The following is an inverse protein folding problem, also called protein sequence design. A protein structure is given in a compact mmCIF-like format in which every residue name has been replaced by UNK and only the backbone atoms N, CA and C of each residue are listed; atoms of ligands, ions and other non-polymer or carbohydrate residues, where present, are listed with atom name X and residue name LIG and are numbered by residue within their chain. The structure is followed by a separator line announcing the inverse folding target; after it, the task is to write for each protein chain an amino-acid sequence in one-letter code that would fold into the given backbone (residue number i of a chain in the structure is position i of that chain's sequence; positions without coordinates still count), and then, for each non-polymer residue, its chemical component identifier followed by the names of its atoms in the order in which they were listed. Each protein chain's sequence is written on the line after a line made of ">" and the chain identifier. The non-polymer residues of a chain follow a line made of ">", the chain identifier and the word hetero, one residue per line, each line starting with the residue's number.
data_IF_723420031484
#
_entry.id   IF_723420031484
#
_cell.length_a   1.000
_cell.length_b   1.000
_cell.length_c   1.000
_cell.angle_alpha   90.00
_cell.angle_beta   90.00
_cell.angle_gamma   90.00
#
_symmetry.space_group_name_H-M   'P 1'
#
loop_
_entity.id
_entity.type
_entity.pdbx_description
1 polymer ?
#
# COMPACT_ATOMS: atom_id res chain seq x y z
N UNK A 1 9.29 22.13 -5.49
CA UNK A 1 8.75 21.28 -6.09
C UNK A 1 8.35 20.35 -4.79
N UNK A 2 7.38 19.57 -5.22
CA UNK A 2 6.45 18.94 -4.11
C UNK A 2 7.27 17.25 -3.88
N UNK A 3 6.92 17.27 -3.21
CA UNK A 3 7.50 15.82 -2.49
C UNK A 3 7.20 14.62 -1.91
N UNK A 4 6.65 13.48 -2.61
CA UNK A 4 5.92 12.36 -2.57
C UNK A 4 6.97 11.53 -1.74
N UNK A 5 6.88 10.55 -0.75
CA UNK A 5 7.70 9.73 0.25
C UNK A 5 6.62 8.41 0.13
N UNK A 6 7.38 7.36 -0.73
CA UNK A 6 6.28 6.01 -0.85
C UNK A 6 6.95 5.04 -0.03
N UNK A 7 6.50 4.31 0.98
CA UNK A 7 6.55 2.43 1.25
C UNK A 7 5.84 1.93 0.02
N UNK A 8 6.93 0.80 0.42
CA UNK A 8 6.41 -0.27 -0.34
C UNK A 8 7.09 -0.23 -2.30
N UNK A 9 7.65 0.87 -2.29
CA UNK A 9 8.53 1.09 -3.99
C UNK A 9 9.11 0.15 -4.68
N UNK A 10 9.24 -0.72 -4.05
CA UNK A 10 10.34 -1.76 -4.44
C UNK A 10 9.77 -2.57 -5.68
N UNK A 11 7.93 -2.52 -5.92
CA UNK A 11 7.28 -3.48 -6.72
C UNK A 11 5.98 -3.35 -6.53
N UNK A 12 4.88 -3.62 -7.06
CA UNK A 12 3.35 -3.64 -7.24
C UNK A 12 2.78 -2.64 -7.29
N UNK A 13 1.85 -1.99 -6.01
CA UNK A 13 1.21 -0.58 -5.92
C UNK A 13 2.49 0.46 -5.62
N UNK A 14 2.84 0.27 -4.78
CA UNK A 14 4.07 1.37 -4.28
C UNK A 14 4.95 1.72 -5.49
N UNK A 15 5.50 0.76 -6.66
CA UNK A 15 6.08 1.32 -7.65
C UNK A 15 5.12 1.58 -8.52
N UNK A 16 4.02 1.61 -8.96
CA UNK A 16 3.46 2.38 -9.86
C UNK A 16 2.51 3.38 -9.71
N UNK A 17 2.44 4.12 -8.03
CA UNK A 17 2.00 5.05 -7.16
C UNK A 17 3.46 5.85 -7.98
N UNK A 18 4.67 5.57 -7.45
CA UNK A 18 5.72 6.50 -7.73
C UNK A 18 5.96 6.85 -9.45
N UNK A 19 5.79 5.90 -9.95
CA UNK A 19 5.72 5.98 -11.77
C UNK A 19 4.66 7.08 -11.62
N UNK A 20 3.57 7.23 -11.26
CA UNK A 20 2.43 8.13 -11.56
C UNK A 20 2.63 9.58 -11.07
N UNK A 21 2.82 9.58 -9.55
CA UNK A 21 4.09 10.94 -9.06
C UNK A 21 4.51 11.25 -9.75
N UNK A 22 5.69 10.53 -10.11
CA UNK A 22 7.09 11.41 -11.06
C UNK A 22 6.45 11.71 -12.53
N UNK A 23 5.44 11.18 -12.94
CA UNK A 23 4.65 12.00 -14.43
C UNK A 23 3.93 13.10 -13.83
N UNK A 24 3.49 13.37 -12.73
CA UNK A 24 2.60 14.80 -12.13
C UNK A 24 3.77 15.89 -11.90
N UNK A 25 5.26 15.49 -12.00
CA UNK A 25 6.24 16.08 -11.40
C UNK A 25 6.78 16.45 -9.90
N UNK A 26 6.32 15.20 -9.27
CA UNK A 26 6.54 14.74 -7.97
C UNK A 26 8.37 15.07 -7.55
N UNK A 27 9.14 15.08 -6.50
CA UNK A 27 10.46 14.49 -6.24
C UNK A 27 10.22 13.53 -5.76
N UNK A 28 9.54 12.02 -6.21
CA UNK A 28 9.98 11.13 -5.55
C UNK A 28 10.60 9.98 -4.84
N UNK A 29 10.67 10.02 -3.46
CA UNK A 29 11.20 9.07 -2.48
C UNK A 29 10.69 7.58 -2.41
N UNK A 30 11.20 6.76 -3.03
CA UNK A 30 10.67 4.93 -2.62
C UNK A 30 11.68 4.15 -1.47
N UNK A 31 11.24 3.88 -0.95
CA UNK A 31 11.61 2.92 0.01
C UNK A 31 10.74 1.44 0.22
N UNK A 32 11.76 0.49 0.49
CA UNK A 32 11.63 -0.64 1.12
C UNK A 32 12.49 -1.59 1.44
N UNK A 33 12.12 -2.61 1.97
CA UNK A 33 13.79 -3.32 3.07
C UNK A 33 14.80 -4.11 1.97
N UNK A 34 14.15 -4.41 0.22
CA UNK A 34 15.10 -5.16 -0.60
C UNK A 34 15.82 -3.95 -1.87
N UNK A 35 17.32 -3.92 -1.48
CA UNK A 35 17.66 -2.61 -2.32
C UNK A 35 17.96 -2.73 -3.71
N UNK A 36 18.21 -4.06 -3.98
CA UNK A 36 18.00 -4.33 -5.61
C UNK A 36 16.56 -4.04 -6.49
N UNK A 37 15.42 -4.87 -6.09
CA UNK A 37 14.56 -4.41 -6.87
C UNK A 37 14.24 -3.32 -6.43
N UNK A 38 14.22 -2.13 -5.18
CA UNK A 38 14.26 -1.15 -5.21
C UNK A 38 14.55 0.10 -6.00
N UNK A 39 16.09 -0.32 -6.23
CA UNK A 39 17.16 0.76 -6.96
C UNK A 39 16.73 0.21 -8.36
N UNK A 40 16.30 -0.97 -9.14
CA UNK A 40 15.86 -1.01 -10.13
C UNK A 40 14.26 -0.42 -10.50
N UNK A 41 13.75 -0.13 -9.55
CA UNK A 41 12.23 0.76 -9.49
C UNK A 41 12.60 2.04 -9.59
N UNK A 42 13.32 2.54 -8.25
CA UNK A 42 13.61 3.96 -8.89
C UNK A 42 14.50 4.54 -9.94
N UNK A 43 15.43 3.73 -10.45
CA UNK A 43 15.96 4.14 -12.38
C UNK A 43 14.92 3.78 -13.50
N UNK A 44 13.88 3.08 -12.93
CA UNK A 44 12.64 3.35 -14.65
C UNK A 44 12.37 4.56 -14.50
N UNK A 45 11.89 5.07 -13.43
CA UNK A 45 11.73 6.86 -13.54
C UNK A 45 12.59 7.76 -12.93
N UNK A 46 13.68 7.70 -12.67
CA UNK A 46 14.55 8.53 -11.81
C UNK A 46 13.97 8.81 -10.92
N UNK A 47 13.69 8.35 -10.15
CA UNK A 47 13.20 8.76 -8.40
C UNK A 47 14.28 8.68 -7.40
N UNK A 48 14.42 9.31 -6.43
CA UNK A 48 15.51 8.95 -5.36
C UNK A 48 14.82 7.49 -4.13
N UNK A 49 15.72 6.99 -4.01
CA UNK A 49 14.89 5.67 -3.35
C UNK A 49 16.31 5.64 -1.48
N UNK A 50 15.66 4.91 -0.87
CA UNK A 50 16.45 4.56 0.52
C UNK A 50 15.80 3.34 1.20
N UNK A 51 16.82 2.72 1.23
CA UNK A 51 16.63 1.10 1.90
C UNK A 51 16.30 1.55 3.43
N UNK A 52 14.89 0.87 3.47
CA UNK A 52 14.28 1.07 4.83
C UNK A 52 13.13 0.24 5.34
N UNK A 53 13.03 0.02 6.72
CA UNK A 53 11.62 -1.10 7.24
C UNK A 53 10.78 -0.37 7.77
N UNK A 54 9.61 -0.65 6.90
CA UNK A 54 8.39 0.67 7.29
C UNK A 54 8.03 0.48 8.97
N UNK A 55 8.34 -1.02 9.54
CA UNK A 55 7.93 -1.37 11.10
C UNK A 55 8.62 -1.04 11.61
N UNK A 56 9.98 -0.23 12.03
CA UNK A 56 11.60 -0.22 12.59
C UNK A 56 11.68 1.08 12.98
N UNK A 57 11.27 2.15 13.31
CA UNK A 57 11.34 3.47 13.46
C UNK A 57 12.85 4.33 13.28
N UNK A 58 13.81 3.17 14.14
CA UNK A 58 15.11 3.54 13.31
C UNK A 58 15.79 3.58 11.87
N UNK A 59 15.04 2.39 11.39
CA UNK A 59 15.57 1.82 10.03
C UNK A 59 14.40 2.94 9.16
N UNK A 60 13.56 3.70 9.68
CA UNK A 60 12.77 3.95 9.19
C UNK A 60 13.07 5.54 8.95
N UNK A 61 13.68 6.09 9.73
CA UNK A 61 13.99 7.38 10.10
C UNK A 61 14.82 8.17 8.87
N UNK A 62 16.37 7.80 8.34
CA UNK A 62 16.50 8.02 7.40
C UNK A 62 16.04 7.99 5.76
N UNK A 63 14.70 7.46 5.56
CA UNK A 63 13.58 7.84 4.38
C UNK A 63 13.32 9.13 4.36
N UNK A 64 12.53 9.17 5.93
CA UNK A 64 12.19 10.76 6.16
C UNK A 64 12.93 11.98 5.91
N UNK A 65 13.97 11.62 6.70
CA UNK A 65 15.38 12.47 6.47
C UNK A 65 15.47 13.28 4.95
N UNK A 66 15.83 12.12 3.79
CA UNK A 66 15.57 11.88 2.70
C UNK A 66 14.44 12.09 1.85
N UNK A 67 13.80 12.41 2.19
CA UNK A 67 12.49 12.79 1.70
C UNK A 67 12.17 14.48 2.04
N UNK A 68 12.88 15.21 3.37
CA UNK A 68 12.31 16.22 3.63
C UNK A 68 11.57 16.75 4.05
N UNK A 69 10.63 17.77 3.38
CA UNK A 69 9.41 18.13 3.71
C UNK A 69 8.47 17.66 2.66
N UNK A 70 7.40 16.82 3.35
CA UNK A 70 6.41 15.32 2.58
C UNK A 70 5.23 16.75 2.29
N UNK A 71 5.03 16.43 0.84
CA UNK A 71 3.58 16.77 0.35
C UNK A 71 2.63 15.80 0.35
N UNK A 72 3.06 14.94 -0.18
CA UNK A 72 2.14 13.52 -0.02
C UNK A 72 3.08 12.14 0.40
N UNK A 73 2.19 11.25 1.32
CA UNK A 73 3.18 9.71 1.72
C UNK A 73 1.99 8.90 1.55
N UNK A 74 2.63 7.84 0.69
CA UNK A 74 1.89 6.70 0.48
C UNK A 74 2.01 5.20 1.04
N UNK A 75 1.34 4.55 1.98
CA UNK A 75 1.53 4.01 2.25
C UNK A 75 1.38 2.67 1.52
N UNK A 76 2.09 1.67 1.19
CA UNK A 76 2.10 0.74 0.06
C UNK A 76 2.67 -0.52 0.44
N UNK A 77 3.49 -0.01 2.09
CA UNK A 77 3.97 -1.37 2.44
C UNK A 77 3.05 -2.28 3.19
N UNK A 78 3.52 -3.61 2.97
CA UNK A 78 2.73 -4.81 3.64
C UNK A 78 3.37 -6.28 2.83
N UNK A 79 2.38 -7.46 3.73
CA UNK A 79 2.52 -8.47 3.48
C UNK A 79 1.18 -9.35 3.47
N UNK A 80 0.90 -9.96 2.32
CA UNK A 80 0.11 -11.07 2.11
C UNK A 80 -0.36 -12.03 3.29
N UNK A 81 0.54 -12.15 4.64
CA UNK A 81 0.81 -13.47 5.86
C UNK A 81 -0.80 -14.04 6.13
N UNK A 82 -0.54 -15.35 6.30
CA UNK A 82 -1.72 -16.07 6.96
C UNK A 82 -1.77 -17.44 6.87
N UNK A 83 -2.22 -17.99 7.36
CA UNK A 83 -2.74 -19.69 7.18
C UNK A 83 -3.90 -19.53 7.68
N UNK A 84 -4.50 -20.85 7.52
CA UNK A 84 -5.87 -20.91 8.90
C UNK A 84 -5.54 -20.80 10.22
N UNK A 85 -6.47 -20.40 11.11
CA UNK A 85 -5.99 -20.08 12.43
C UNK A 85 -5.28 -21.10 13.08
N UNK A 86 -5.84 -22.12 13.50
CA UNK A 86 -4.88 -23.26 13.62
C UNK A 86 -3.90 -23.60 13.54
N UNK A 87 -3.23 -23.50 12.27
CA UNK A 87 -1.95 -23.90 11.98
C UNK A 87 -0.59 -22.13 11.76
N UNK A 88 -1.53 -20.93 12.57
CA UNK A 88 -0.83 -19.85 12.45
C UNK A 88 0.14 -19.91 13.57
N UNK A 89 1.36 -19.77 13.89
CA UNK A 89 2.09 -19.35 14.83
C UNK A 89 1.55 -18.05 15.32
N UNK A 90 2.00 -18.01 16.04
CA UNK A 90 2.29 -16.50 17.14
C UNK A 90 2.97 -15.42 16.34
N UNK A 91 4.24 -16.27 15.85
CA UNK A 91 5.55 -15.53 15.35
C UNK A 91 4.76 -15.15 13.51
N UNK A 92 4.35 -15.61 13.24
CA UNK A 92 3.42 -15.30 11.66
C UNK A 92 2.57 -14.72 11.94
N UNK A 93 1.81 -14.25 13.16
CA UNK A 93 1.22 -13.27 13.48
C UNK A 93 1.51 -12.13 13.60
N UNK A 94 2.57 -12.18 14.44
CA UNK A 94 3.45 -10.69 14.88
C UNK A 94 3.93 -9.91 13.97
N UNK A 95 4.17 -11.35 12.51
CA UNK A 95 5.48 -10.45 11.18
C UNK A 95 4.31 -9.75 10.35
N UNK A 96 3.47 -10.65 10.63
CA UNK A 96 1.97 -9.82 9.59
C UNK A 96 1.23 -8.60 10.08
N UNK A 97 1.27 -8.44 11.61
CA UNK A 97 0.64 -7.37 12.30
C UNK A 97 1.61 -6.34 12.15
N UNK A 98 3.20 -6.42 12.44
CA UNK A 98 4.13 -5.53 12.55
C UNK A 98 4.89 -5.17 11.08
N UNK A 99 4.55 -5.73 9.84
CA UNK A 99 4.55 -4.84 8.52
C UNK A 99 3.29 -4.28 7.84
N UNK A 100 2.29 -4.81 8.78
CA UNK A 100 0.97 -3.93 8.19
C UNK A 100 0.64 -3.34 9.05
N UNK A 101 -0.18 -3.28 10.24
CA UNK A 101 0.21 -2.28 10.91
C UNK A 101 0.69 -1.14 11.89
N UNK A 102 1.86 -2.17 12.37
CA UNK A 102 2.61 -1.27 13.37
C UNK A 102 3.74 -0.55 12.33
N UNK A 103 3.54 -0.50 11.13
CA UNK A 103 4.27 0.42 10.35
C UNK A 103 3.47 1.38 10.23
N UNK A 104 2.25 1.58 10.14
CA UNK A 104 1.02 2.63 9.87
C UNK A 104 1.61 3.59 11.03
N UNK A 105 1.39 3.26 11.96
CA UNK A 105 2.00 4.14 13.26
C UNK A 105 3.58 4.52 13.16
N UNK A 106 4.72 3.71 12.30
CA UNK A 106 5.76 4.23 12.62
C UNK A 106 6.24 4.99 11.57
N UNK A 107 5.56 4.75 10.35
CA UNK A 107 5.83 5.97 9.41
C UNK A 107 4.63 7.72 9.37
N UNK A 108 4.07 7.21 10.05
CA UNK A 108 2.91 8.20 10.24
C UNK A 108 3.89 9.06 11.52
N UNK A 109 4.28 8.24 12.62
CA UNK A 109 5.03 9.62 13.60
C UNK A 109 6.07 9.99 13.08
N UNK A 110 6.98 9.43 12.22
CA UNK A 110 8.22 9.98 11.45
C UNK A 110 7.64 10.86 10.52
N UNK A 111 6.65 10.61 9.67
CA UNK A 111 6.35 11.85 8.68
C UNK A 111 5.70 13.09 8.89
N UNK A 112 4.51 12.66 10.02
CA UNK A 112 3.93 14.24 10.48
C UNK A 112 5.19 15.51 10.55
N UNK A 113 5.87 15.19 11.16
CA UNK A 113 6.41 16.34 11.60
C UNK A 113 7.37 16.80 10.59
N UNK A 114 7.20 16.66 9.21
CA UNK A 114 7.47 17.10 8.02
C UNK A 114 6.56 17.43 6.99
N UNK A 115 5.32 17.45 7.74
CA UNK A 115 3.98 17.96 6.86
C UNK A 115 3.60 19.28 7.11
N UNK A 116 2.62 19.43 6.13
CA UNK A 116 2.39 21.15 6.27
C UNK A 116 1.14 21.01 5.97
N UNK A 117 0.52 22.00 5.88
CA UNK A 117 -1.13 21.97 5.67
C UNK A 117 -1.37 22.11 4.12
N UNK A 118 -2.14 21.03 3.24
CA UNK A 118 -2.48 20.69 2.03
C UNK A 118 -1.53 19.06 2.31
N UNK A 119 -0.84 18.48 3.13
CA UNK A 119 -0.42 17.69 3.27
C UNK A 119 -1.42 16.62 2.76
N UNK A 120 -1.10 15.39 2.29
CA UNK A 120 -1.86 14.26 2.34
C UNK A 120 -1.29 13.14 2.75
N UNK A 121 -1.70 12.39 3.64
CA UNK A 121 -1.73 10.52 3.91
C UNK A 121 -2.67 9.87 3.09
N UNK A 122 -1.86 8.41 2.05
CA UNK A 122 -2.88 7.41 1.61
C UNK A 122 -2.32 6.19 2.10
N UNK A 123 -3.25 5.54 2.94
CA UNK A 123 -3.02 4.19 3.21
C UNK A 123 -3.47 3.31 2.40
N UNK A 124 -2.72 2.51 2.02
CA UNK A 124 -3.17 1.14 0.93
C UNK A 124 -3.69 -0.04 1.55
N UNK A 125 -4.97 0.19 1.98
CA UNK A 125 -5.98 -0.93 2.70
C UNK A 125 -5.91 -2.21 1.47
N UNK A 126 -6.83 -2.83 2.11
CA UNK A 126 -7.30 -4.33 1.19
C UNK A 126 -9.09 -4.14 1.25
N UNK A 127 -9.67 -4.67 0.28
CA UNK A 127 -11.16 -4.99 0.49
C UNK A 127 -11.30 -6.25 1.83
N UNK A 128 -10.02 -6.81 2.10
CA UNK A 128 -9.76 -8.07 3.22
C UNK A 128 -10.04 -7.26 4.54
N UNK A 129 -10.01 -5.93 4.72
CA UNK A 129 -10.30 -5.52 5.76
C UNK A 129 -12.08 -5.40 6.42
N UNK A 130 -12.73 -4.91 5.47
CA UNK A 130 -14.25 -5.15 5.25
C UNK A 130 -14.70 -6.48 5.06
N UNK A 131 -14.25 -7.20 4.25
CA UNK A 131 -14.81 -8.63 3.94
C UNK A 131 -13.46 -10.07 4.47
N UNK A 132 -13.87 -9.81 5.32
CA UNK A 132 -12.13 -11.06 6.19
C UNK A 132 -12.16 -12.29 5.35
N UNK A 133 -10.93 -12.66 4.91
CA UNK A 133 -10.75 -14.23 4.00
C UNK A 133 -10.42 -15.36 4.67
N UNK A 134 -11.07 -16.14 4.59
CA UNK A 134 -10.45 -17.82 5.05
C UNK A 134 -8.77 -17.55 5.02
N UNK A 135 -8.20 -18.04 6.28
CA UNK A 135 -7.25 -18.66 5.80
C UNK A 135 -6.36 -17.30 5.90
N UNK A 136 -6.62 -16.06 6.33
CA UNK A 136 -5.86 -14.46 6.19
C UNK A 136 -6.34 -13.96 7.82
N UNK A 137 -6.42 -14.71 8.67
CA UNK A 137 -6.58 -13.99 10.06
C UNK A 137 -6.26 -13.06 10.32
N UNK A 138 -4.49 -12.88 10.35
CA UNK A 138 -3.71 -11.66 10.46
C UNK A 138 -3.73 -10.46 10.07
N UNK A 139 -3.74 -10.79 8.37
CA UNK A 139 -4.08 -10.00 7.16
C UNK A 139 -4.96 -8.93 7.29
N UNK A 140 -6.62 -10.27 7.53
CA UNK A 140 -7.61 -9.49 7.80
C UNK A 140 -7.89 -8.16 8.75
N UNK A 141 -7.37 -9.04 10.35
CA UNK A 141 -7.10 -8.20 11.22
C UNK A 141 -6.26 -6.81 11.13
N UNK A 142 -5.17 -6.98 10.67
CA UNK A 142 -3.92 -5.83 10.16
C UNK A 142 -4.94 -4.74 9.36
N UNK A 143 -5.30 -5.14 8.19
CA UNK A 143 -5.89 -4.17 6.99
C UNK A 143 -7.04 -3.50 8.29
N UNK A 144 -8.25 -4.19 8.66
CA UNK A 144 -8.74 -3.63 9.23
C UNK A 144 -8.53 -2.64 10.58
N UNK A 145 -7.24 -2.64 11.21
CA UNK A 145 -6.65 -2.25 11.89
C UNK A 145 -6.40 -0.65 11.24
N UNK A 146 -5.46 -1.01 9.99
CA UNK A 146 -5.10 0.07 9.34
C UNK A 146 -6.39 1.64 8.68
N UNK A 147 -7.29 1.00 8.97
CA UNK A 147 -8.45 1.58 8.59
C UNK A 147 -8.68 2.34 9.79
N UNK A 148 -9.00 1.55 10.91
CA UNK A 148 -9.25 2.49 12.27
C UNK A 148 -8.35 3.38 12.63
N UNK A 149 -6.83 3.07 12.15
CA UNK A 149 -5.92 3.52 12.50
C UNK A 149 -5.62 5.07 11.75
N UNK A 150 -6.42 5.01 10.11
CA UNK A 150 -6.47 5.74 9.50
C UNK A 150 -7.15 6.92 9.76
N UNK A 151 -8.69 6.05 9.84
CA UNK A 151 -9.54 7.51 10.36
C UNK A 151 -9.95 7.77 11.57
N UNK A 152 -8.82 7.22 12.74
CA UNK A 152 -8.62 8.25 13.92
C UNK A 152 -7.49 9.26 13.25
N UNK A 153 -6.35 8.93 12.89
CA UNK A 153 -5.64 9.97 12.20
C UNK A 153 -6.34 11.47 11.80
N UNK A 154 -7.10 10.77 11.12
CA UNK A 154 -7.50 12.20 10.10
C UNK A 154 -8.48 12.71 10.75
N UNK A 155 -9.22 12.56 12.35
CA UNK A 155 -9.60 13.40 13.05
C UNK A 155 -8.68 14.23 13.83
N UNK A 156 -7.46 13.66 13.80
CA UNK A 156 -6.08 14.19 14.60
C UNK A 156 -5.80 15.35 14.00
N UNK A 157 -5.13 15.24 12.54
CA UNK A 157 -4.51 16.08 12.12
C UNK A 157 -5.28 17.32 11.45
N UNK A 158 -7.20 16.94 10.86
CA UNK A 158 -7.85 17.93 10.03
C UNK A 158 -7.19 19.15 10.67
N UNK A 159 -7.01 19.79 12.24
CA UNK A 159 -6.61 21.24 13.01
C UNK A 159 -5.80 21.32 12.04
N UNK A 160 -4.76 20.37 11.73
CA UNK A 160 -3.12 20.88 11.04
C UNK A 160 -3.47 21.45 9.14
N UNK A 161 -4.61 20.88 8.77
CA UNK A 161 -5.06 21.39 7.14
C UNK A 161 -4.29 20.14 6.69
N UNK A 162 -4.11 18.46 7.29
CA UNK A 162 -3.75 17.16 6.85
C UNK A 162 -4.46 16.55 6.31
N UNK A 163 -4.65 15.98 5.38
CA UNK A 163 -6.02 15.36 4.55
C UNK A 163 -5.44 13.46 5.06
N UNK A 164 -6.21 12.73 5.40
CA UNK A 164 -5.79 11.18 5.29
C UNK A 164 -6.80 10.78 4.95
N UNK A 165 -6.70 9.70 3.69
CA UNK A 165 -6.96 8.25 2.55
C UNK A 165 -7.07 7.40 2.56
N UNK A 166 -8.22 6.48 2.67
CA UNK A 166 -7.50 5.07 2.63
C UNK A 166 -8.23 4.72 1.02
N UNK A 167 -7.33 3.75 0.57
CA UNK A 167 -7.42 3.37 -1.04
C UNK A 167 -7.84 2.00 -0.19
N UNK A 168 -8.59 1.36 -1.22
CA UNK A 168 -8.90 0.20 -0.72
C UNK A 168 -9.40 -0.48 -1.88
N UNK A 169 -8.18 -1.16 -2.40
CA UNK A 169 -8.33 -2.64 -3.28
C UNK A 169 -8.97 -3.88 -3.27
N UNK A 170 -9.42 -4.52 -4.26
CA UNK A 170 -10.03 -6.24 -4.31
C UNK A 170 -8.39 -6.39 -4.59
N UNK A 171 -8.69 -8.00 -5.24
CA UNK A 171 -7.06 -8.39 -5.95
C UNK A 171 -6.71 -7.60 -6.59
N UNK A 172 -5.09 -7.25 -6.63
CA UNK A 172 -4.53 -6.37 -7.89
C UNK A 172 -3.30 -7.49 -8.08
N UNK A 173 -3.24 -7.05 -9.66
CA UNK A 173 -1.99 -7.89 -10.03
C UNK A 173 -0.88 -7.65 -9.93
N UNK A 174 -0.04 -8.00 -8.99
CA UNK A 174 1.42 -8.27 -8.45
C UNK A 174 1.97 -9.05 -8.07
N UNK A 175 3.30 -9.33 -7.54
CA UNK A 175 3.59 -10.40 -7.15
C UNK A 175 3.02 -10.82 -5.91
N UNK A 176 2.55 -10.33 -4.82
CA UNK A 176 1.89 -10.79 -3.63
C UNK A 176 0.71 -11.72 -3.92
N UNK A 177 0.29 -11.62 -5.38
CA UNK A 177 -1.07 -12.94 -5.55
C UNK A 177 -0.08 -14.27 -6.61
N UNK A 178 1.06 -14.27 -6.56
CA UNK A 178 1.70 -15.46 -7.36
C UNK A 178 1.32 -16.22 -6.64
N UNK A 179 1.39 -16.54 -5.55
CA UNK A 179 1.35 -17.58 -4.65
C UNK A 179 -0.35 -18.04 -4.39
N UNK A 180 -0.74 -17.65 -4.49
CA UNK A 180 -2.87 -17.86 -4.28
C UNK A 180 -2.93 -18.95 -5.28
N UNK A 181 -3.93 -19.87 -5.02
CA UNK A 181 -3.67 -21.25 -5.51
C UNK A 181 -5.19 -21.44 -6.20
N UNK A 182 -5.80 -20.33 -6.50
CA UNK A 182 -7.23 -20.20 -7.26
C UNK A 182 -6.64 -19.00 -8.54
N UNK A 183 -7.83 -19.33 -9.11
CA UNK A 183 -8.43 -18.32 -10.40
C UNK A 183 -8.81 -16.73 -9.88
N UNK A 184 -8.53 -15.45 -10.02
CA UNK A 184 -9.15 -14.47 -9.47
C UNK A 184 -9.34 -13.18 -10.37
N UNK A 185 -10.52 -12.50 -10.37
CA UNK A 185 -10.65 -11.00 -11.04
C UNK A 185 -9.63 -10.33 -10.19
N UNK A 186 -8.96 -9.40 -11.15
CA UNK A 186 -7.80 -8.73 -10.61
C UNK A 186 -7.85 -7.40 -11.21
N UNK A 187 -7.82 -6.14 -10.44
CA UNK A 187 -7.23 -4.67 -11.19
C UNK A 187 -6.12 -4.42 -11.41
N UNK A 188 -5.84 -3.62 -11.90
CA UNK A 188 -3.95 -3.62 -12.06
C UNK A 188 -3.62 -2.41 -10.93
N UNK A 189 -2.05 -2.50 -10.48
CA UNK A 189 -1.36 -2.01 -9.54
C UNK A 189 -1.61 0.03 -10.20
N UNK A 190 -1.49 -0.44 -11.68
CA UNK A 190 -2.05 1.30 -11.98
C UNK A 190 -3.17 2.02 -11.99
N UNK A 191 -4.23 1.00 -11.95
CA UNK A 191 -5.34 1.86 -11.76
C UNK A 191 -5.77 2.02 -10.39
N UNK A 192 -5.14 1.90 -9.63
CA UNK A 192 -4.46 2.57 -7.73
C UNK A 192 -3.87 3.93 -8.22
N UNK A 193 -2.76 3.68 -8.54
CA UNK A 193 -1.89 4.77 -9.20
C UNK A 193 -2.74 5.76 -9.75
N UNK A 194 -3.61 5.64 -10.14
CA UNK A 194 -4.23 6.38 -11.08
C UNK A 194 -5.84 7.44 -10.00
N UNK A 195 -6.33 6.32 -9.24
CA UNK A 195 -7.20 6.94 -7.77
C UNK A 195 -6.19 7.94 -6.91
N UNK A 196 -4.59 7.36 -6.35
CA UNK A 196 -3.96 8.36 -6.38
C UNK A 196 -3.76 9.35 -6.53
N UNK A 197 -3.43 9.32 -7.84
CA UNK A 197 -3.00 10.42 -8.43
C UNK A 197 -4.45 11.45 -8.59
N UNK A 198 -5.68 11.19 -8.60
CA UNK A 198 -7.29 11.50 -8.13
C UNK A 198 -6.80 12.57 -7.25
N UNK A 199 -6.74 11.82 -6.19
CA UNK A 199 -6.85 12.63 -4.82
C UNK A 199 -6.21 13.59 -4.70
N UNK A 200 -4.91 13.47 -5.31
CA UNK A 200 -4.07 14.55 -5.29
C UNK A 200 -4.72 15.96 -6.22
N UNK A 201 -5.53 15.66 -6.59
CA UNK A 201 -6.31 17.04 -7.63
C UNK A 201 -6.89 17.51 -7.11
N UNK A 202 -7.72 17.06 -6.03
CA UNK A 202 -8.65 17.43 -5.05
C UNK A 202 -8.37 18.66 -4.45
N UNK A 203 -8.97 19.86 -4.14
CA UNK A 203 -8.99 21.02 -3.06
C UNK A 203 -8.54 20.63 -2.26
N UNK A 204 -8.21 20.79 -0.98
CA UNK A 204 -7.85 20.46 0.09
C UNK A 204 -8.74 20.37 1.19
N UNK A 205 -9.66 20.99 0.93
CA UNK A 205 -10.86 21.02 2.01
C UNK A 205 -12.02 20.00 1.34
N UNK A 206 -11.47 19.10 0.63
CA UNK A 206 -12.76 18.51 0.28
C UNK A 206 -12.29 16.54 0.79
N UNK A 207 -12.81 16.35 1.67
CA UNK A 207 -12.49 15.05 2.49
C UNK A 207 -12.87 13.97 1.59
N UNK A 208 -11.84 12.49 0.92
CA UNK A 208 -12.49 11.55 0.24
C UNK A 208 -12.06 10.48 1.99
N UNK A 209 -12.47 9.82 2.63
CA UNK A 209 -12.20 8.87 3.85
C UNK A 209 -11.91 7.75 2.99
N UNK A 210 -12.41 7.04 1.81
CA UNK A 210 -11.89 6.03 1.28
C UNK A 210 -12.57 5.88 0.04
N UNK A 211 -11.26 5.03 -0.88
CA UNK A 211 -11.74 5.13 -2.24
C UNK A 211 -12.23 3.35 -2.31
N UNK A 212 -12.87 2.43 -2.77
CA UNK A 212 -13.12 1.01 -2.89
C UNK A 212 -12.69 0.88 -4.34
N UNK A 213 -11.81 -0.04 -5.07
CA UNK A 213 -11.93 -0.21 -6.07
C UNK A 213 -12.30 -2.15 -6.40
N UNK A 214 -12.61 -2.48 -6.88
CA UNK A 214 -12.70 -3.53 -7.69
C UNK A 214 -13.29 -4.09 -9.29
N UNK A 215 -12.70 -5.62 -9.30
CA UNK A 215 -12.80 -5.86 -10.70
C UNK A 215 -14.32 -5.64 -11.24
N UNK A 216 -14.46 -5.63 -12.23
CA UNK A 216 -15.73 -5.95 -12.83
C UNK A 216 -15.73 -7.84 -13.31
N UNK A 217 -16.22 -8.39 -12.53
CA UNK A 217 -16.57 -9.72 -12.88
C UNK A 217 -17.59 -9.95 -14.05
N UNK A 218 -18.48 -9.10 -14.89
CA UNK A 218 -19.42 -9.68 -15.74
C UNK A 218 -20.11 -8.28 -16.17
N UNK A 219 -20.15 -8.83 -17.55
CA UNK A 219 -20.68 -7.82 -18.91
C UNK A 219 -19.27 -7.93 -19.61
N UNK A 220 -19.47 -6.21 -20.19
CA UNK A 220 -18.66 -6.27 -21.80
C UNK A 220 -17.42 -5.40 -21.37
N UNK A 221 -17.19 -5.00 -20.43
CA UNK A 221 -15.97 -4.39 -19.35
C UNK A 221 -15.54 -5.38 -18.26
N UNK A 222 -15.90 -6.55 -18.50
CA UNK A 222 -14.91 -7.50 -17.65
C UNK A 222 -13.81 -8.23 -18.10
N UNK A 223 -12.89 -8.08 -17.06
CA UNK A 223 -11.56 -8.63 -17.68
C UNK A 223 -11.50 -10.08 -17.43
N UNK A 224 -10.70 -11.05 -17.85
CA UNK A 224 -10.76 -12.30 -17.80
C UNK A 224 -9.86 -12.69 -16.37
N UNK A 225 -10.16 -13.21 -15.88
CA UNK A 225 -9.75 -13.72 -14.57
C UNK A 225 -8.22 -13.64 -14.49
N UNK A 226 -7.20 -13.36 -13.76
CA UNK A 226 -5.46 -13.73 -13.81
C UNK A 226 -5.66 -15.48 -13.38
N UNK A 227 -4.81 -16.35 -13.56
CA UNK A 227 -4.26 -17.36 -13.32
C UNK A 227 -3.09 -17.49 -12.54
N UNK A 228 -2.65 -17.18 -11.02
CA UNK A 228 -1.72 -17.01 -10.40
C UNK A 228 -0.88 -18.57 -10.44
N UNK A 229 0.58 -18.02 -10.59
CA UNK A 229 1.40 -19.31 -10.72
C UNK A 229 0.75 -20.64 -9.20
N UNK A 230 0.58 -20.10 -7.95
CA UNK A 230 -0.20 -21.09 -6.86
C UNK A 230 -1.10 -21.86 -7.71
N UNK A 231 -2.00 -21.66 -8.44
CA UNK A 231 -3.01 -22.09 -9.18
C UNK A 231 -2.35 -22.90 -10.14
N UNK A 232 -1.78 -22.84 -10.82
CA UNK A 232 -1.24 -23.73 -11.81
C UNK A 232 -0.80 -24.56 -11.35
N UNK A 233 0.27 -24.47 -10.03
CA UNK A 233 1.31 -25.25 -9.39
C UNK A 233 0.14 -26.78 -8.66
N UNK A 234 -1.43 -25.82 -8.44
CA UNK A 234 -2.28 -26.91 -7.77
C UNK A 234 -2.77 -27.91 -8.33
N UNK A 235 -3.29 -27.37 -9.92
CA UNK A 235 -4.15 -27.64 -11.09
C UNK A 235 -2.94 -28.97 -11.84
N UNK A 236 -1.75 -29.02 -11.54
CA UNK A 236 -0.82 -30.02 -11.84
C UNK A 236 -0.58 -30.87 -10.97
N UNK A 237 -0.85 -30.93 -9.86
CA UNK A 237 -1.08 -31.80 -8.51
C UNK A 237 -2.20 -32.72 -8.56
N UNK A 238 -2.93 -32.33 -9.37
CA UNK A 238 -4.51 -33.07 -9.55
C UNK A 238 -4.35 -33.92 -10.42
N UNK A 239 -3.45 -33.81 -11.49
CA UNK A 239 -3.78 -34.55 -12.48
C UNK A 239 -2.61 -36.08 -12.22
#
# INVERSE_FOLDING_TARGET
>A
MRTALITGGSGGIGKECGRRLADLGYDVVLTARREEPLRAAAQEFNARYVVADASDPEKFAPAVEEAGDIDLLVHASGVLGGTYARKQTFEQWRETMSANLDSCFVVTSAALPRMQPGSRFVFISSSAAHEPMMARTAYSASKAGMNAFAAALAQEVDRDGINVHIVTPGPVETEMLQDVPFEMWAIRATDIADAVAWLDTLDPSVDVPEIRLHAITRGPHARAPIVPLGAERRAARTK
#
